data_IF_280986173497
#
_entry.id   IF_280986173497
#
_cell.length_a   1.000
_cell.length_b   1.000
_cell.length_c   1.000
_cell.angle_alpha   90.00
_cell.angle_beta   90.00
_cell.angle_gamma   90.00
#
_symmetry.space_group_name_H-M   'P 1'
#
loop_
_entity.id
_entity.type
_entity.pdbx_description
1 polymer ?
#
# COMPACT_ATOMS: atom_id res chain seq x y z
N UNK A 1 -46.09 12.18 -44.33
CA UNK A 1 -47.10 11.31 -44.64
C UNK A 1 -47.70 10.41 -44.27
N UNK A 2 -48.42 9.79 -44.03
CA UNK A 2 -48.99 8.74 -43.45
C UNK A 2 -49.47 7.28 -44.85
N UNK A 3 -49.04 6.12 -44.45
CA UNK A 3 -49.25 4.65 -45.33
C UNK A 3 -48.66 3.81 -44.76
N UNK A 4 -50.23 3.40 -44.26
CA UNK A 4 -50.32 1.58 -43.75
C UNK A 4 -50.88 1.07 -44.67
N UNK A 5 -50.31 -0.62 -45.02
CA UNK A 5 -51.37 -1.51 -45.79
C UNK A 5 -50.78 -2.85 -44.85
N UNK A 6 -52.12 -2.83 -43.94
CA UNK A 6 -52.98 -4.36 -43.90
C UNK A 6 -52.06 -5.74 -44.58
N UNK A 7 -51.85 -6.67 -43.72
CA UNK A 7 -52.84 -7.69 -42.93
C UNK A 7 -53.29 -8.72 -44.71
N UNK A 8 -53.44 -10.11 -44.45
CA UNK A 8 -53.17 -10.93 -43.08
C UNK A 8 -51.84 -11.60 -43.49
N UNK A 9 -51.87 -13.51 -43.73
CA UNK A 9 -53.15 -14.67 -43.07
C UNK A 9 -52.38 -15.53 -42.40
N UNK A 10 -53.13 -16.46 -41.86
CA UNK A 10 -52.72 -17.50 -40.71
C UNK A 10 -52.17 -18.71 -41.68
N UNK A 11 -51.02 -19.54 -41.04
CA UNK A 11 -50.88 -20.99 -40.80
C UNK A 11 -50.89 -21.61 -39.30
N UNK A 12 -51.84 -22.57 -38.66
CA UNK A 12 -51.59 -23.07 -37.68
C UNK A 12 -50.94 -24.42 -37.57
N UNK A 13 -50.72 -24.79 -36.06
CA UNK A 13 -50.79 -26.05 -36.19
C UNK A 13 -50.89 -26.21 -34.59
N UNK A 14 -51.65 -27.18 -34.45
CA UNK A 14 -52.32 -27.73 -33.25
C UNK A 14 -50.95 -28.55 -32.51
N UNK A 15 -50.34 -28.58 -31.62
CA UNK A 15 -49.58 -29.46 -31.08
C UNK A 15 -49.54 -29.74 -29.52
N UNK A 16 -50.65 -30.75 -28.99
CA UNK A 16 -50.29 -31.78 -27.71
C UNK A 16 -49.70 -30.86 -26.54
N UNK A 17 -50.50 -30.95 -25.65
CA UNK A 17 -49.83 -30.55 -24.15
C UNK A 17 -49.30 -31.79 -23.62
N UNK A 18 -47.45 -31.30 -23.64
CA UNK A 18 -46.71 -32.81 -22.94
C UNK A 18 -46.91 -31.94 -21.34
N UNK A 19 -46.81 -32.23 -20.13
CA UNK A 19 -46.50 -32.29 -18.79
C UNK A 19 -45.00 -32.07 -18.97
N UNK A 20 -44.26 -31.46 -18.99
CA UNK A 20 -42.74 -31.69 -18.85
C UNK A 20 -43.16 -31.06 -17.10
N UNK A 21 -42.77 -32.33 -16.07
CA UNK A 21 -42.40 -32.62 -15.62
C UNK A 21 -40.68 -32.08 -14.94
N UNK A 22 -40.51 -30.97 -14.85
CA UNK A 22 -39.14 -30.13 -14.23
C UNK A 22 -38.58 -30.97 -13.36
N UNK A 23 -37.59 -31.40 -13.46
CA UNK A 23 -37.06 -32.33 -12.20
C UNK A 23 -37.04 -31.29 -10.71
N UNK A 24 -37.49 -31.36 -9.63
CA UNK A 24 -37.05 -31.02 -8.95
C UNK A 24 -35.35 -30.79 -8.77
N UNK A 25 -34.57 -29.86 -9.21
CA UNK A 25 -33.66 -29.42 -9.14
C UNK A 25 -33.37 -28.71 -8.23
N UNK A 26 -32.96 -29.25 -6.72
CA UNK A 26 -32.69 -29.40 -5.53
C UNK A 26 -31.33 -28.68 -5.47
N UNK A 27 -31.07 -27.39 -5.51
CA UNK A 27 -30.34 -26.94 -5.07
C UNK A 27 -29.09 -27.82 -4.29
N UNK A 28 -27.84 -28.08 -5.03
CA UNK A 28 -26.91 -28.88 -3.95
C UNK A 28 -26.53 -27.14 -3.24
N UNK A 29 -26.19 -27.32 -1.82
CA UNK A 29 -25.66 -26.68 -0.95
C UNK A 29 -24.12 -26.77 -1.65
N UNK A 30 -24.06 -25.55 -1.81
CA UNK A 30 -22.24 -25.07 -2.50
C UNK A 30 -21.24 -25.94 -2.42
N UNK A 31 -20.90 -26.70 -1.29
CA UNK A 31 -19.83 -27.16 0.03
C UNK A 31 -19.64 -26.46 0.92
N UNK A 32 -19.83 -24.87 0.63
CA UNK A 32 -19.47 -24.06 1.77
C UNK A 32 -20.49 -24.00 3.09
N UNK A 33 -19.94 -24.45 3.73
CA UNK A 33 -19.61 -24.48 5.82
C UNK A 33 -20.24 -22.73 5.80
N UNK A 34 -21.22 -22.58 6.85
CA UNK A 34 -21.31 -21.00 7.50
C UNK A 34 -20.50 -21.18 8.56
N UNK A 35 -19.71 -20.28 8.84
CA UNK A 35 -18.64 -19.86 10.09
C UNK A 35 -19.25 -18.59 10.72
N UNK A 36 -19.71 -18.57 11.77
CA UNK A 36 -19.85 -17.15 12.65
C UNK A 36 -18.76 -16.80 13.00
N UNK A 37 -18.28 -15.23 12.86
CA UNK A 37 -16.88 -14.79 13.00
C UNK A 37 -17.64 -13.52 14.07
N UNK A 38 -17.12 -13.62 15.20
CA UNK A 38 -16.69 -12.41 15.99
C UNK A 38 -15.54 -11.92 16.71
N UNK A 39 -15.84 -10.81 17.23
CA UNK A 39 -14.81 -9.95 17.66
C UNK A 39 -14.64 -9.14 18.74
N UNK A 40 -13.51 -8.86 19.77
CA UNK A 40 -14.20 -7.81 20.72
C UNK A 40 -14.65 -6.06 20.36
N UNK A 41 -13.99 -5.80 19.02
CA UNK A 41 -14.96 -4.67 18.31
C UNK A 41 -15.40 -5.09 16.40
N UNK A 42 -16.14 -3.97 16.41
CA UNK A 42 -16.22 -4.21 14.78
C UNK A 42 -14.80 -4.60 13.80
N UNK A 43 -15.16 -4.87 13.07
CA UNK A 43 -13.58 -5.26 12.61
C UNK A 43 -13.92 -6.28 11.02
N UNK A 44 -13.14 -6.05 10.13
CA UNK A 44 -13.40 -6.68 8.63
C UNK A 44 -12.89 -7.69 8.65
N UNK A 45 -13.59 -9.07 8.15
CA UNK A 45 -12.69 -9.91 8.19
C UNK A 45 -12.21 -10.55 6.78
N UNK A 46 -11.46 -11.28 7.22
CA UNK A 46 -10.42 -11.83 5.75
C UNK A 46 -10.20 -13.45 5.92
N UNK A 47 -10.45 -13.99 4.80
CA UNK A 47 -10.11 -15.74 5.06
C UNK A 47 -8.54 -15.83 4.18
N UNK A 48 -7.90 -16.54 4.45
CA UNK A 48 -6.40 -16.75 3.55
C UNK A 48 -6.27 -15.38 3.14
N UNK A 49 -6.13 -14.26 3.69
CA UNK A 49 -5.50 -12.86 3.24
C UNK A 49 -6.65 -12.06 2.71
N UNK A 50 -7.57 -12.93 2.24
CA UNK A 50 -8.18 -11.96 1.11
C UNK A 50 -9.64 -11.38 2.10
N UNK A 51 -9.84 -9.82 1.60
CA UNK A 51 -11.21 -9.88 2.55
C UNK A 51 -12.64 -10.24 1.88
N UNK A 52 -13.41 -10.87 2.66
CA UNK A 52 -14.89 -11.18 2.28
C UNK A 52 -15.41 -10.50 1.64
N UNK A 53 -15.60 -9.04 2.16
CA UNK A 53 -16.59 -8.03 2.22
C UNK A 53 -17.53 -7.97 3.28
N UNK A 54 -17.14 -8.78 4.36
CA UNK A 54 -17.91 -8.98 5.54
C UNK A 54 -17.52 -8.45 6.51
N UNK A 55 -18.00 -7.31 7.67
CA UNK A 55 -17.68 -7.29 8.94
C UNK A 55 -18.11 -8.22 10.23
N UNK A 56 -16.94 -8.48 10.91
CA UNK A 56 -17.38 -8.99 12.54
C UNK A 56 -18.12 -7.91 13.42
N UNK A 57 -19.53 -8.20 13.88
CA UNK A 57 -20.06 -10.02 14.11
C UNK A 57 -20.88 -10.18 12.75
N UNK A 58 -20.31 -11.36 12.11
CA UNK A 58 -21.18 -11.35 10.64
C UNK A 58 -20.44 -13.29 10.45
N UNK A 59 -21.10 -13.71 9.27
CA UNK A 59 -21.09 -14.62 8.80
C UNK A 59 -20.32 -14.83 7.56
N UNK A 60 -19.39 -15.92 6.70
CA UNK A 60 -18.69 -16.25 6.49
C UNK A 60 -19.05 -17.72 5.74
N UNK A 61 -18.84 -17.93 4.53
CA UNK A 61 -19.49 -18.92 3.76
C UNK A 61 -17.92 -19.53 3.27
N UNK A 62 -17.33 -20.80 3.89
CA UNK A 62 -16.44 -21.03 3.35
C UNK A 62 -16.15 -22.54 3.30
N UNK A 63 -14.75 -23.10 2.29
CA UNK A 63 -14.80 -24.76 1.65
C UNK A 63 -14.49 -25.59 2.86
N UNK A 64 -14.47 -26.77 3.13
CA UNK A 64 -13.98 -27.84 3.91
C UNK A 64 -12.33 -27.86 3.79
N UNK A 65 -11.82 -27.34 5.17
CA UNK A 65 -10.33 -27.44 5.82
C UNK A 65 -9.54 -26.61 5.79
N UNK A 66 -8.29 -26.66 5.88
CA UNK A 66 -7.59 -25.81 6.33
C UNK A 66 -7.45 -24.35 5.96
N UNK A 67 -7.83 -23.35 6.68
CA UNK A 67 -7.65 -21.82 6.42
C UNK A 67 -7.23 -21.02 7.50
N UNK A 68 -6.86 -19.81 6.58
CA UNK A 68 -6.52 -18.74 7.96
C UNK A 68 -7.80 -17.68 7.81
N UNK A 69 -8.28 -17.38 9.09
CA UNK A 69 -9.45 -16.65 9.33
C UNK A 69 -8.85 -15.78 9.81
N UNK A 70 -8.81 -14.44 9.72
CA UNK A 70 -8.61 -12.94 10.66
C UNK A 70 -9.75 -11.76 10.58
N UNK A 71 -9.59 -11.13 11.42
CA UNK A 71 -10.22 -9.96 11.33
C UNK A 71 -9.05 -8.64 12.20
N UNK A 72 -9.43 -7.73 11.21
CA UNK A 72 -8.69 -6.04 11.32
C UNK A 72 -9.93 -4.98 12.06
N UNK A 73 -9.58 -5.10 13.38
CA UNK A 73 -10.61 -3.86 14.06
C UNK A 73 -10.64 -2.47 13.81
N UNK A 74 -11.72 -2.50 13.95
CA UNK A 74 -11.88 -0.53 12.88
C UNK A 74 -11.04 0.57 13.80
N UNK A 75 -11.39 0.35 15.08
CA UNK A 75 -10.74 1.52 16.10
C UNK A 75 -9.53 1.70 16.53
N UNK A 76 -9.11 0.15 16.97
CA UNK A 76 -7.49 -0.21 17.57
C UNK A 76 -7.02 -0.18 16.56
N UNK A 77 -6.93 -0.63 15.38
CA UNK A 77 -6.21 -0.50 14.51
C UNK A 77 -5.46 -2.08 14.21
N UNK A 78 -5.75 -2.92 15.31
CA UNK A 78 -5.35 -4.40 15.37
C UNK A 78 -5.67 -5.39 14.29
N UNK A 79 -4.77 -6.13 14.16
CA UNK A 79 -5.43 -7.38 13.28
C UNK A 79 -5.24 -8.55 14.22
N UNK A 80 -6.29 -9.09 14.27
CA UNK A 80 -6.59 -10.85 14.47
C UNK A 80 -6.68 -12.06 13.44
N UNK A 81 -5.58 -13.09 13.57
CA UNK A 81 -5.68 -13.91 12.98
C UNK A 81 -5.80 -15.21 13.86
N UNK A 82 -6.34 -16.71 13.09
CA UNK A 82 -6.45 -18.00 13.43
C UNK A 82 -6.49 -18.47 12.32
N UNK A 83 -5.69 -19.83 12.46
CA UNK A 83 -5.62 -20.95 11.54
C UNK A 83 -6.42 -21.98 12.04
N UNK A 84 -7.32 -22.39 11.29
CA UNK A 84 -8.47 -23.51 11.87
C UNK A 84 -8.67 -24.50 10.32
N UNK A 85 -8.95 -25.76 10.74
CA UNK A 85 -9.27 -27.05 10.28
C UNK A 85 -10.90 -26.48 10.32
N UNK A 86 -11.78 -25.97 8.81
CA UNK A 86 -13.02 -25.98 8.81
C UNK A 86 -13.77 -27.11 8.50
N UNK A 87 -14.31 -28.14 9.55
CA UNK A 87 -15.02 -29.28 8.82
C UNK A 87 -16.59 -29.23 9.00
N UNK A 88 -17.39 -28.81 10.21
CA UNK A 88 -18.57 -28.23 10.13
C UNK A 88 -18.83 -26.97 10.66
N UNK A 89 -20.23 -26.24 10.20
CA UNK A 89 -20.28 -24.84 10.96
C UNK A 89 -19.89 -24.79 12.34
N UNK A 90 -20.08 -23.77 12.72
CA UNK A 90 -19.46 -23.09 14.18
C UNK A 90 -19.66 -21.55 14.35
N UNK A 91 -18.70 -21.55 15.77
CA UNK A 91 -18.24 -19.56 15.82
C UNK A 91 -16.79 -19.69 15.98
N UNK A 92 -15.95 -18.65 15.28
CA UNK A 92 -14.81 -18.57 15.78
C UNK A 92 -15.20 -16.94 16.15
N UNK A 93 -14.42 -16.95 17.65
CA UNK A 93 -14.79 -15.88 18.18
C UNK A 93 -13.55 -15.72 18.39
N UNK A 94 -13.07 -14.11 18.31
CA UNK A 94 -11.82 -13.32 18.45
C UNK A 94 -11.86 -12.88 19.88
N UNK A 95 -10.31 -12.57 19.89
CA UNK A 95 -10.08 -12.38 21.35
C UNK A 95 -8.56 -11.08 21.31
N UNK A 96 -7.99 -10.18 22.02
CA UNK A 96 -6.81 -9.85 22.17
C UNK A 96 -5.96 -10.84 22.07
N UNK A 97 -6.00 -11.50 22.47
CA UNK A 97 -4.98 -12.62 22.69
C UNK A 97 -4.47 -13.80 21.18
N UNK A 98 -5.25 -13.36 20.58
CA UNK A 98 -5.37 -14.12 18.86
C UNK A 98 -4.82 -12.58 17.86
N UNK A 99 -3.98 -12.01 18.33
CA UNK A 99 -2.72 -10.90 17.87
C UNK A 99 -1.64 -11.61 17.52
N UNK A 100 -1.38 -11.97 16.16
CA UNK A 100 0.06 -12.11 16.08
C UNK A 100 1.14 -10.94 16.32
N UNK A 101 2.61 -11.57 16.22
CA UNK A 101 3.83 -11.31 16.11
C UNK A 101 3.86 -10.28 15.04
N UNK A 102 4.13 -9.39 15.02
CA UNK A 102 4.32 -7.84 14.40
C UNK A 102 5.47 -8.55 12.86
N UNK A 103 5.45 -8.87 12.03
CA UNK A 103 6.75 -8.68 10.96
C UNK A 103 7.29 -7.50 11.71
N UNK A 104 8.96 -7.89 11.82
CA UNK A 104 9.77 -6.45 11.67
C UNK A 104 10.28 -6.08 10.30
N UNK A 105 9.71 -4.73 10.21
CA UNK A 105 10.58 -4.41 8.64
C UNK A 105 11.75 -3.30 9.69
N UNK A 106 12.90 -3.09 8.48
CA UNK A 106 13.74 -2.27 8.82
C UNK A 106 13.72 -0.95 7.74
N UNK A 107 13.83 0.50 8.85
CA UNK A 107 14.12 1.30 7.29
C UNK A 107 15.72 2.02 7.75
N UNK A 108 16.25 2.22 6.60
CA UNK A 108 16.94 3.57 6.94
C UNK A 108 16.53 4.98 6.87
N UNK A 109 16.69 6.00 7.93
CA UNK A 109 16.48 7.29 7.50
C UNK A 109 17.55 7.92 7.28
N UNK A 110 17.79 8.84 6.29
CA UNK A 110 18.86 9.47 5.73
C UNK A 110 18.44 10.94 5.72
N UNK A 111 19.13 11.63 6.68
CA UNK A 111 18.96 13.27 6.75
C UNK A 111 19.96 13.76 6.09
N UNK A 112 19.93 14.47 5.05
CA UNK A 112 21.49 15.52 4.05
C UNK A 112 21.22 16.57 4.95
N UNK A 113 22.62 16.86 5.25
CA UNK A 113 23.10 18.21 6.05
C UNK A 113 23.04 19.29 4.65
N UNK A 114 23.56 18.91 3.41
CA UNK A 114 23.98 19.77 2.51
C UNK A 114 23.30 18.86 1.30
N UNK A 115 22.83 20.06 0.33
CA UNK A 115 22.95 19.25 -0.85
C UNK A 115 23.27 20.19 -2.10
N UNK A 116 23.77 19.90 -3.19
CA UNK A 116 24.82 21.23 -4.17
C UNK A 116 24.27 20.80 -5.37
N UNK A 117 24.03 21.63 -6.39
CA UNK A 117 23.88 21.61 -8.05
C UNK A 117 23.84 22.88 -8.55
N UNK A 118 23.93 22.85 -10.24
CA UNK A 118 23.80 23.88 -10.68
C UNK A 118 22.28 23.91 -11.20
N UNK A 119 21.90 25.29 -10.34
CA UNK A 119 20.34 25.86 -10.42
C UNK A 119 19.93 26.72 -11.68
N UNK A 120 18.97 27.05 -11.35
CA UNK A 120 18.63 28.02 -12.66
C UNK A 120 19.25 29.58 -12.21
N UNK A 121 19.87 29.52 -10.94
CA UNK A 121 20.85 30.97 -11.14
C UNK A 121 21.87 30.58 -10.74
N UNK A 122 22.65 29.36 -11.26
CA UNK A 122 23.91 29.21 -10.77
C UNK A 122 24.00 28.01 -10.19
N UNK A 123 25.51 27.77 -9.72
CA UNK A 123 25.88 26.53 -8.55
C UNK A 123 25.46 27.44 -7.65
N UNK A 124 25.05 26.38 -6.25
CA UNK A 124 24.33 26.94 -5.49
C UNK A 124 24.45 25.44 -4.36
N UNK A 125 23.98 25.64 -3.05
CA UNK A 125 23.72 24.75 -1.98
C UNK A 125 22.30 25.19 -1.24
N UNK A 126 22.09 24.17 -0.90
CA UNK A 126 20.42 24.06 0.35
C UNK A 126 20.91 23.39 1.61
N UNK A 127 20.57 23.88 3.02
CA UNK A 127 21.25 23.10 3.80
C UNK A 127 19.50 23.00 5.44
N UNK A 128 20.13 21.29 5.67
CA UNK A 128 19.52 21.74 7.29
C UNK A 128 20.37 21.53 8.10
N UNK A 129 19.88 22.16 9.05
CA UNK A 129 20.25 22.51 10.73
C UNK A 129 19.93 21.04 11.19
N UNK A 130 20.93 20.40 12.42
CA UNK A 130 20.54 19.37 12.95
C UNK A 130 19.18 19.44 13.49
N UNK A 131 18.58 20.67 14.07
CA UNK A 131 17.30 20.55 14.89
C UNK A 131 16.40 20.12 13.26
N UNK A 132 16.75 20.75 12.14
CA UNK A 132 15.21 20.25 10.96
C UNK A 132 15.55 18.81 10.47
N UNK A 133 16.84 18.36 10.64
CA UNK A 133 16.92 17.06 10.48
C UNK A 133 16.28 16.40 11.62
N UNK A 134 16.36 16.73 13.07
CA UNK A 134 15.73 16.03 14.07
C UNK A 134 14.32 15.88 13.92
N UNK A 135 13.62 17.56 13.20
CA UNK A 135 11.92 17.73 12.84
C UNK A 135 11.65 16.79 11.88
N UNK A 136 12.16 16.58 11.10
CA UNK A 136 12.44 16.07 9.28
C UNK A 136 12.19 14.10 10.09
N UNK A 137 13.20 14.04 11.09
CA UNK A 137 12.94 12.52 11.27
C UNK A 137 11.72 12.36 12.10
N UNK A 138 11.62 12.96 13.02
CA UNK A 138 10.23 13.05 13.66
C UNK A 138 9.01 12.99 12.96
N UNK A 139 8.85 14.00 12.19
CA UNK A 139 7.62 13.90 11.47
C UNK A 139 7.60 12.36 10.48
N UNK A 140 8.72 11.90 9.93
CA UNK A 140 8.63 10.52 9.25
C UNK A 140 8.37 9.36 10.34
N UNK A 141 8.76 9.31 11.51
CA UNK A 141 8.70 8.44 12.72
C UNK A 141 6.94 8.33 12.87
N UNK A 142 6.45 9.85 13.39
CA UNK A 142 4.83 10.04 12.90
C UNK A 142 4.17 9.36 11.79
N UNK A 143 5.16 9.22 10.97
CA UNK A 143 4.00 8.68 9.58
C UNK A 143 3.87 7.57 9.43
N UNK A 144 5.30 6.35 9.85
CA UNK A 144 5.12 5.50 10.11
C UNK A 144 4.25 4.69 11.22
N UNK A 145 3.84 5.29 12.02
CA UNK A 145 3.07 5.16 13.33
C UNK A 145 1.56 5.74 12.62
N UNK A 146 1.23 6.41 12.19
CA UNK A 146 -0.05 7.25 11.80
C UNK A 146 -0.36 6.23 10.59
N UNK A 147 0.32 6.18 9.53
CA UNK A 147 -0.55 5.26 8.13
C UNK A 147 0.61 3.96 7.77
N UNK A 148 1.94 3.52 8.07
CA UNK A 148 2.21 2.53 7.92
C UNK A 148 1.95 1.34 8.67
N UNK A 149 2.06 1.31 10.30
CA UNK A 149 1.85 0.32 11.18
C UNK A 149 0.21 0.37 11.40
N UNK A 150 -0.32 1.37 11.55
CA UNK A 150 -1.77 1.80 11.12
C UNK A 150 -2.53 1.17 10.19
N UNK A 151 -2.31 1.23 8.75
CA UNK A 151 -2.84 0.54 7.96
C UNK A 151 -2.50 -0.63 7.43
N UNK A 152 -1.35 -0.88 7.90
CA UNK A 152 -0.98 -2.52 8.50
C UNK A 152 -1.74 -3.24 9.23
N UNK A 153 -2.59 -2.80 10.16
CA UNK A 153 -3.43 -3.32 11.26
C UNK A 153 -2.53 -3.62 12.43
N UNK A 154 -1.13 -2.86 12.49
CA UNK A 154 -0.31 -3.12 13.12
C UNK A 154 0.05 -4.82 13.12
N UNK A 155 0.45 -4.91 12.02
CA UNK A 155 1.00 -6.35 11.11
C UNK A 155 2.72 -5.88 10.87
N UNK A 156 3.06 -4.86 10.74
CA UNK A 156 4.37 -4.32 10.79
C UNK A 156 4.88 -3.86 12.02
N UNK A 157 6.15 -3.86 12.34
CA UNK A 157 6.61 -3.21 13.43
C UNK A 157 8.14 -2.21 12.22
N UNK A 158 8.03 -0.81 12.47
CA UNK A 158 9.16 -0.57 12.26
C UNK A 158 10.05 -0.17 12.72
N UNK A 159 11.53 -0.95 13.02
CA UNK A 159 12.85 -0.67 13.63
C UNK A 159 13.23 0.44 12.34
N UNK A 160 14.05 1.42 13.21
CA UNK A 160 14.56 2.40 12.50
C UNK A 160 16.06 2.60 12.61
N UNK A 161 17.11 3.19 11.71
CA UNK A 161 18.34 3.66 11.39
C UNK A 161 18.05 5.01 11.45
N UNK A 162 19.01 5.83 11.99
CA UNK A 162 18.95 7.08 11.54
C UNK A 162 20.40 7.30 10.88
N UNK A 163 20.81 7.75 10.07
CA UNK A 163 22.27 8.30 9.47
C UNK A 163 21.75 10.09 9.10
N UNK A 164 22.94 11.38 9.16
CA UNK A 164 22.94 11.86 9.01
C UNK A 164 24.24 12.43 7.81
N UNK A 165 23.95 12.67 6.50
CA UNK A 165 24.92 12.83 6.23
C UNK A 165 25.78 14.53 5.81
N UNK A 166 26.43 14.39 6.44
CA UNK A 166 27.21 15.69 6.85
C UNK A 166 28.52 16.02 5.61
N UNK A 167 28.49 15.48 4.54
CA UNK A 167 29.89 15.88 2.94
C UNK A 167 28.35 16.21 2.44
N UNK A 168 28.37 17.28 1.43
CA UNK A 168 27.67 17.75 0.29
C UNK A 168 27.54 16.70 -0.67
N UNK A 169 26.08 16.85 -0.33
CA UNK A 169 25.50 15.56 -2.06
C UNK A 169 25.48 16.08 -3.42
N UNK A 170 26.12 15.68 -4.40
CA UNK A 170 25.53 16.20 -5.11
C UNK A 170 24.38 16.01 -6.02
N UNK A 171 23.34 16.93 -6.53
CA UNK A 171 22.49 16.62 -6.97
C UNK A 171 22.19 16.21 -8.57
N UNK A 172 21.86 15.02 -8.57
CA UNK A 172 21.37 14.48 -10.63
C UNK A 172 20.33 15.33 -11.05
N UNK A 173 20.98 16.23 -12.10
CA UNK A 173 19.71 17.03 -12.97
C UNK A 173 19.43 15.92 -14.18
N UNK A 174 18.09 15.43 -14.13
CA UNK A 174 17.36 14.79 -14.94
C UNK A 174 17.13 15.86 -16.16
N UNK A 175 16.58 15.22 -17.44
CA UNK A 175 16.62 15.46 -18.80
C UNK A 175 15.09 16.08 -19.00
N UNK A 176 14.08 16.06 -17.97
CA UNK A 176 12.93 16.49 -17.60
C UNK A 176 13.44 17.69 -16.25
N UNK A 177 14.48 18.58 -16.31
CA UNK A 177 14.86 19.05 -15.23
C UNK A 177 14.61 19.09 -14.04
N UNK A 178 14.97 17.87 -13.44
CA UNK A 178 14.38 17.32 -12.25
C UNK A 178 15.64 17.30 -11.50
N UNK A 179 15.54 17.79 -10.43
CA UNK A 179 16.63 17.49 -9.51
C UNK A 179 16.60 16.50 -8.72
N UNK A 180 17.30 15.27 -8.60
CA UNK A 180 17.41 14.18 -7.63
C UNK A 180 18.27 14.09 -6.72
N UNK A 181 18.53 13.14 -5.48
CA UNK A 181 19.35 12.35 -5.26
C UNK A 181 19.01 11.16 -5.23
N UNK A 182 20.22 10.21 -6.12
CA UNK A 182 20.07 9.21 -7.14
C UNK A 182 20.54 7.96 -5.98
N UNK A 183 19.98 7.09 -6.10
CA UNK A 183 20.27 6.15 -5.43
C UNK A 183 21.85 5.51 -5.05
N UNK A 184 22.05 5.87 -5.98
CA UNK A 184 24.05 5.17 -6.07
C UNK A 184 24.73 5.95 -5.67
N UNK A 185 24.14 7.17 -5.42
CA UNK A 185 25.34 8.68 -4.75
C UNK A 185 25.09 8.25 -3.29
N UNK A 186 23.91 7.42 -3.05
CA UNK A 186 23.54 6.99 -1.48
C UNK A 186 24.02 5.79 -1.02
N UNK A 187 23.99 5.27 -1.94
CA UNK A 187 25.28 3.92 -1.88
C UNK A 187 26.10 4.25 -1.74
N UNK A 188 27.43 5.14 -1.92
CA UNK A 188 28.90 5.30 -2.65
C UNK A 188 29.39 5.68 -1.02
N UNK A 189 28.38 6.56 -0.36
CA UNK A 189 28.38 7.71 0.63
C UNK A 189 27.94 5.91 1.98
N UNK A 190 27.28 5.65 2.28
CA UNK A 190 26.91 4.76 3.08
C UNK A 190 27.18 3.16 2.35
N UNK A 191 28.11 2.62 2.20
CA UNK A 191 28.69 0.78 2.53
C UNK A 191 27.65 -0.21 3.20
N UNK A 192 27.07 0.29 4.06
CA UNK A 192 26.06 -0.68 5.00
C UNK A 192 25.00 -0.85 4.15
N UNK A 193 24.40 0.07 3.40
CA UNK A 193 23.24 -0.51 2.20
C UNK A 193 23.71 -1.78 1.21
N UNK A 194 23.37 -2.65 2.03
CA UNK A 194 23.78 -3.80 1.08
C UNK A 194 22.46 -4.65 1.29
N UNK A 195 22.13 -5.97 -0.17
CA UNK A 195 21.14 -6.44 -0.03
C UNK A 195 20.75 -7.21 1.34
N UNK A 196 19.69 -6.95 1.83
CA UNK A 196 19.43 -7.59 3.63
C UNK A 196 19.48 -6.96 4.59
N UNK A 197 20.21 -5.79 4.56
CA UNK A 197 20.57 -4.62 5.65
C UNK A 197 19.11 -3.93 6.04
N UNK A 198 18.04 -3.21 5.00
CA UNK A 198 16.95 -2.77 5.21
C UNK A 198 15.79 -3.03 4.05
N UNK A 199 14.87 -2.73 4.22
CA UNK A 199 13.59 -3.02 3.50
C UNK A 199 13.15 -2.00 2.67
N UNK A 200 13.35 -0.41 3.31
CA UNK A 200 13.75 0.30 2.34
C UNK A 200 14.65 1.56 3.27
N UNK A 201 15.24 2.52 1.96
CA UNK A 201 15.83 4.00 2.49
C UNK A 201 14.92 5.21 1.74
N UNK A 202 14.68 5.78 3.05
CA UNK A 202 14.02 7.03 2.80
C UNK A 202 15.35 8.56 2.94
N UNK A 203 15.11 9.40 1.98
CA UNK A 203 16.19 10.22 1.84
C UNK A 203 15.64 11.51 2.37
N UNK A 204 16.01 12.64 2.82
CA UNK A 204 15.31 13.98 3.79
C UNK A 204 16.24 14.80 2.90
N UNK A 205 16.24 15.81 2.21
CA UNK A 205 17.08 16.81 1.80
C UNK A 205 15.81 18.19 1.36
N UNK A 206 16.58 19.52 1.42
CA UNK A 206 16.19 20.79 1.21
C UNK A 206 16.19 21.08 -0.42
N UNK A 207 14.67 21.24 -0.83
CA UNK A 207 14.53 21.84 -1.75
C UNK A 207 15.09 23.43 -2.24
N UNK A 208 14.83 24.08 -1.16
CA UNK A 208 15.37 25.79 -1.42
C UNK A 208 15.68 26.55 -0.08
N UNK A 209 17.02 26.61 -0.43
CA UNK A 209 17.31 28.02 0.91
C UNK A 209 17.33 29.47 0.18
N UNK A 210 16.65 30.89 0.52
CA UNK A 210 17.05 31.96 0.31
C UNK A 210 17.13 32.15 -1.58
N UNK A 211 18.06 32.19 -2.26
CA UNK A 211 17.95 32.26 -3.84
C UNK A 211 18.07 31.08 -4.44
N UNK A 212 18.75 29.84 -3.50
CA UNK A 212 19.16 28.59 -4.03
C UNK A 212 17.69 27.94 -4.42
N UNK A 213 17.39 26.82 -5.44
CA UNK A 213 16.26 26.47 -5.46
C UNK A 213 16.34 25.22 -6.37
N UNK A 214 16.18 24.02 -6.53
CA UNK A 214 16.06 22.57 -6.66
C UNK A 214 14.37 22.12 -7.17
N UNK A 215 14.01 23.43 -7.49
CA UNK A 215 12.82 22.73 -7.71
C UNK A 215 11.85 21.76 -8.85
N UNK A 216 11.57 20.49 -8.53
CA UNK A 216 10.97 20.11 -9.62
C UNK A 216 9.84 19.31 -9.73
N UNK A 217 9.39 19.13 -10.69
CA UNK A 217 7.60 18.75 -10.78
C UNK A 217 6.95 17.06 -9.97
N UNK A 218 7.53 17.20 -8.69
CA UNK A 218 7.40 16.03 -7.92
C UNK A 218 7.80 16.55 -6.48
N UNK A 219 7.18 15.92 -5.68
CA UNK A 219 7.54 15.73 -3.90
C UNK A 219 8.73 15.03 -3.17
N UNK A 220 8.21 13.97 -3.35
CA UNK A 220 8.97 12.75 -2.99
C UNK A 220 8.66 11.89 -5.03
N UNK A 221 9.75 10.95 -4.64
CA UNK A 221 10.02 10.11 -5.59
C UNK A 221 10.39 8.65 -5.46
N UNK A 222 9.76 7.47 -5.82
CA UNK A 222 10.25 6.37 -5.29
C UNK A 222 10.25 5.07 -6.65
N UNK A 223 10.80 5.28 -8.00
CA UNK A 223 10.92 4.92 -8.85
C UNK A 223 11.79 3.04 -9.02
N UNK A 224 12.17 2.90 -7.75
CA UNK A 224 12.82 1.94 -8.00
C UNK A 224 11.95 0.65 -7.49
N UNK A 225 12.21 -0.65 -8.46
CA UNK A 225 11.86 -1.89 -8.26
C UNK A 225 12.63 -2.54 -7.27
N UNK A 226 12.36 -2.98 -5.67
CA UNK A 226 13.55 -3.35 -4.61
C UNK A 226 14.29 -4.16 -5.09
N UNK A 227 13.98 -5.36 -5.72
CA UNK A 227 14.33 -6.67 -5.76
C UNK A 227 15.23 -6.40 -7.01
N UNK A 228 15.23 -6.12 -8.46
CA UNK A 228 15.83 -5.47 -9.22
C UNK A 228 17.20 -4.72 -9.11
N UNK A 229 16.99 -3.58 -8.15
CA UNK A 229 17.99 -2.79 -7.78
C UNK A 229 19.27 -3.83 -7.39
N UNK A 230 20.12 -3.20 -7.47
CA UNK A 230 21.63 -3.90 -6.57
C UNK A 230 21.35 -3.93 -5.46
N UNK A 231 21.36 -2.93 -4.29
CA UNK A 231 20.83 -2.81 -3.48
C UNK A 231 20.08 -3.90 -2.91
N UNK A 232 19.38 -4.41 -3.53
CA UNK A 232 17.89 -5.41 -3.31
C UNK A 232 17.15 -4.35 -2.02
N UNK A 233 16.60 -3.31 -2.09
CA UNK A 233 16.66 -2.26 -1.15
C UNK A 233 15.56 -1.00 -1.60
N UNK A 234 14.25 -1.20 -0.81
CA UNK A 234 13.39 0.13 -1.68
C UNK A 234 13.93 1.34 -1.16
N UNK A 235 14.16 2.30 -2.33
CA UNK A 235 14.76 3.72 -2.31
C UNK A 235 13.20 4.61 -2.31
N UNK A 236 13.40 5.76 -1.29
CA UNK A 236 12.27 6.74 -1.74
C UNK A 236 13.01 8.08 -1.24
N UNK A 237 12.95 9.17 -2.17
CA UNK A 237 13.75 10.25 -2.06
C UNK A 237 12.39 11.47 -1.61
N UNK A 238 12.41 12.24 -0.48
CA UNK A 238 11.56 13.66 -0.40
C UNK A 238 12.27 14.55 -0.11
N UNK A 239 12.19 15.48 -1.00
CA UNK A 239 12.60 17.26 -0.92
C UNK A 239 11.83 17.82 -0.51
N UNK A 240 12.33 18.42 0.43
CA UNK A 240 11.21 19.16 1.38
C UNK A 240 11.70 20.88 1.62
N UNK A 241 10.37 21.78 1.18
CA UNK A 241 10.59 23.55 0.47
C UNK A 241 10.65 23.62 2.37
N UNK A 242 11.21 23.72 3.38
CA UNK A 242 10.85 24.61 4.39
C UNK A 242 10.71 25.75 4.53
N UNK A 243 10.82 26.56 3.92
CA UNK A 243 10.33 27.86 3.24
C UNK A 243 10.88 28.53 4.87
N UNK A 244 10.18 29.43 5.20
CA UNK A 244 10.47 30.36 6.50
C UNK A 244 10.75 29.04 7.72
N UNK A 245 9.70 28.23 7.76
CA UNK A 245 10.17 27.46 9.27
C UNK A 245 9.35 25.78 8.67
N UNK A 246 10.53 25.30 9.18
CA UNK A 246 10.67 23.45 8.70
C UNK A 246 9.16 22.88 9.91
N UNK A 247 9.01 23.21 11.03
CA UNK A 247 8.26 23.14 11.94
C UNK A 247 6.41 23.51 10.85
N UNK A 248 6.42 24.92 10.73
CA UNK A 248 5.32 25.07 9.77
C UNK A 248 5.25 24.51 8.69
N UNK A 249 6.11 23.72 8.08
CA UNK A 249 5.32 23.17 6.80
C UNK A 249 5.27 22.05 6.94
N UNK A 250 5.81 21.60 7.87
CA UNK A 250 5.59 20.23 8.40
C UNK A 250 3.83 19.69 9.05
N UNK A 251 3.60 21.29 10.05
CA UNK A 251 2.60 21.21 10.54
C UNK A 251 1.68 21.30 9.16
N UNK A 252 1.56 22.01 8.47
CA UNK A 252 1.26 21.61 7.06
C UNK A 252 0.24 20.37 6.18
N UNK A 253 1.68 19.90 6.07
CA UNK A 253 1.90 18.15 5.71
C UNK A 253 0.39 17.45 6.34
N UNK A 254 0.93 17.26 7.49
CA UNK A 254 0.36 16.68 8.70
C UNK A 254 -1.17 16.94 8.46
N UNK A 255 -1.93 18.07 8.14
CA UNK A 255 -2.77 18.63 8.41
C UNK A 255 -3.88 18.82 6.73
N UNK A 256 -2.82 18.85 5.86
CA UNK A 256 -3.38 18.87 4.43
C UNK A 256 -2.86 17.73 3.15
N UNK A 257 -1.69 17.47 3.52
CA UNK A 257 -1.37 15.72 2.66
C UNK A 257 -0.15 15.59 3.85
N UNK A 258 -0.73 14.15 4.55
CA UNK A 258 0.12 13.78 5.51
C UNK A 258 0.59 12.32 4.51
N UNK A 259 -0.13 12.09 3.67
CA UNK A 259 0.09 10.75 2.58
C UNK A 259 2.22 10.84 1.75
N UNK A 260 2.33 11.68 2.38
CA UNK A 260 4.25 11.78 1.63
C UNK A 260 4.59 10.46 1.98
N UNK A 261 5.20 9.92 2.84
CA UNK A 261 6.08 9.17 3.13
C UNK A 261 5.59 7.51 2.34
N UNK A 262 4.36 7.84 3.04
CA UNK A 262 3.27 5.99 2.49
C UNK A 262 3.10 6.42 1.09
N UNK A 263 2.74 7.31 0.50
CA UNK A 263 2.92 7.25 -0.75
C UNK A 263 3.97 7.13 -1.81
N UNK A 264 5.04 7.32 -1.44
CA UNK A 264 6.24 6.92 -2.25
C UNK A 264 6.66 5.63 -1.42
N UNK A 265 6.49 5.05 -0.45
CA UNK A 265 6.94 3.54 -0.31
C UNK A 265 5.64 2.88 -0.57
N UNK A 266 4.66 2.77 -1.11
CA UNK A 266 3.80 2.58 -2.11
C UNK A 266 4.11 2.27 -3.80
N UNK A 267 5.06 3.67 -4.08
CA UNK A 267 5.25 3.22 -5.66
C UNK A 267 6.63 1.85 -5.19
N UNK A 268 7.29 2.06 -4.48
CA UNK A 268 8.32 1.27 -4.84
C UNK A 268 8.30 0.13 -3.89
N UNK A 269 7.71 -0.21 -2.33
CA UNK A 269 7.17 -1.67 -2.09
C UNK A 269 5.52 -1.59 -2.21
N UNK A 270 5.02 -0.97 -2.42
CA UNK A 270 3.37 -1.38 -2.72
C UNK A 270 2.97 -2.10 -3.83
N UNK A 271 3.53 -1.13 -4.69
CA UNK A 271 3.55 -1.83 -6.32
C UNK A 271 4.20 -2.95 -6.29
N UNK A 272 5.77 -2.75 -6.85
CA UNK A 272 6.42 -3.65 -7.40
C UNK A 272 6.58 -4.63 -6.57
N UNK A 273 7.43 -4.72 -5.29
CA UNK A 273 7.47 -5.83 -3.95
C UNK A 273 6.12 -6.52 -4.39
N UNK A 274 5.02 -5.96 -3.83
CA UNK A 274 4.09 -7.40 -3.64
C UNK A 274 3.21 -7.56 -5.10
N UNK A 275 3.74 -6.90 -5.96
CA UNK A 275 3.07 -7.63 -7.66
C UNK A 275 4.19 -8.62 -7.50
N UNK A 276 5.04 -8.27 -7.67
CA UNK A 276 6.27 -9.53 -8.14
C UNK A 276 6.26 -10.50 -7.12
N UNK A 277 5.18 -10.55 -5.47
CA UNK A 277 5.01 -11.54 -5.04
C UNK A 277 3.73 -12.43 -5.74
N UNK A 278 2.86 -11.76 -6.62
CA UNK A 278 2.03 -12.26 -7.68
C UNK A 278 0.19 -11.75 -6.49
N UNK A 279 0.31 -10.66 -5.35
CA UNK A 279 -0.80 -10.09 -5.32
C UNK A 279 -1.60 -8.87 -6.24
N UNK A 280 -2.95 -9.12 -6.39
CA UNK A 280 -3.74 -8.40 -6.86
C UNK A 280 -3.65 -6.81 -6.80
N UNK A 281 -3.28 -6.29 -6.60
CA UNK A 281 -3.07 -5.12 -6.69
C UNK A 281 -4.10 -4.33 -7.70
N UNK A 282 -4.60 -2.84 -7.43
CA UNK A 282 -5.64 -2.22 -8.07
C UNK A 282 -4.97 -2.31 -9.48
N UNK A 283 -5.97 -1.64 -10.08
CA UNK A 283 -5.06 -1.54 -11.89
C UNK A 283 -4.38 0.13 -12.04
N UNK A 284 -3.39 0.21 -12.65
CA UNK A 284 -2.63 1.04 -12.90
C UNK A 284 -3.78 2.66 -13.82
N UNK A 285 -3.23 3.52 -13.56
CA UNK A 285 -3.59 5.23 -14.01
C UNK A 285 -3.11 4.88 -15.36
N UNK A 286 -3.23 6.20 -16.05
CA UNK A 286 -2.85 6.78 -17.29
C UNK A 286 -1.08 6.86 -17.37
N UNK A 287 -0.56 7.08 -16.42
CA UNK A 287 1.25 7.39 -16.59
C UNK A 287 1.63 5.41 -16.27
N UNK A 288 1.08 4.89 -15.41
CA UNK A 288 1.04 3.66 -15.53
C UNK A 288 1.25 3.44 -14.05
N UNK A 289 1.21 3.96 -13.11
CA UNK A 289 1.18 3.81 -11.25
C UNK A 289 0.00 3.36 -10.86
N UNK A 290 0.04 2.57 -9.95
CA UNK A 290 -1.54 2.17 -9.37
C UNK A 290 -1.74 3.56 -7.80
N UNK A 291 -0.62 3.82 -7.22
CA UNK A 291 -0.83 4.57 -6.43
C UNK A 291 -1.64 5.65 -6.89
N UNK A 292 -1.28 6.42 -8.31
CA UNK A 292 -1.89 7.44 -8.57
C UNK A 292 -3.48 7.00 -9.16
N UNK A 293 -4.39 5.46 -9.25
CA UNK A 293 -5.52 5.62 -9.59
C UNK A 293 -6.62 5.98 -8.21
N UNK A 294 -6.16 6.34 -7.50
CA UNK A 294 -6.92 6.83 -6.58
C UNK A 294 -8.65 7.24 -6.84
N UNK A 295 -8.10 8.37 -7.78
CA UNK A 295 -9.74 8.79 -8.67
C UNK A 295 -10.25 8.46 -9.11
N UNK A 296 -9.58 7.19 -10.37
CA UNK A 296 -10.33 6.14 -10.90
C UNK A 296 -11.30 5.13 -9.96
N UNK A 297 -10.95 5.15 -8.71
CA UNK A 297 -11.49 3.97 -7.53
C UNK A 297 -12.10 5.06 -6.61
N UNK A 298 -12.55 6.34 -7.26
CA UNK A 298 -12.95 7.67 -6.64
C UNK A 298 -12.75 7.82 -5.10
N UNK A 299 -11.78 8.06 -5.20
CA UNK A 299 -11.21 8.29 -3.82
C UNK A 299 -10.27 10.34 -3.87
N UNK A 300 -10.57 10.70 -2.79
CA UNK A 300 -10.38 12.02 -3.20
C UNK A 300 -9.33 12.44 -2.48
N UNK A 301 -8.23 13.36 -2.84
CA UNK A 301 -7.15 13.65 -2.37
C UNK A 301 -7.30 14.81 -0.45
N UNK A 302 -6.47 14.48 0.09
CA UNK A 302 -5.20 13.39 -0.04
C UNK A 302 -5.53 12.05 0.16
N UNK A 303 -6.09 11.30 -0.41
CA UNK A 303 -6.02 9.58 -0.84
C UNK A 303 -5.39 8.93 0.84
N UNK A 304 -5.78 9.75 1.47
CA UNK A 304 -5.56 8.70 3.06
C UNK A 304 -6.18 7.35 3.17
N UNK A 305 -7.71 7.80 2.56
CA UNK A 305 -8.19 6.22 2.34
C UNK A 305 -8.36 5.17 1.49
N UNK A 306 -7.74 6.08 0.11
CA UNK A 306 -7.06 4.85 -0.40
C UNK A 306 -5.75 4.41 -0.11
N UNK A 307 -4.67 4.89 0.67
CA UNK A 307 -3.48 4.37 1.39
C UNK A 307 -3.81 3.17 2.28
N UNK A 308 -4.72 3.77 2.98
CA UNK A 308 -5.29 2.38 4.21
C UNK A 308 -6.31 1.32 3.32
N UNK A 309 -7.14 1.66 2.49
CA UNK A 309 -7.93 0.63 1.53
C UNK A 309 -6.73 -0.55 0.88
N UNK A 310 -5.75 0.65 0.40
CA UNK A 310 -4.54 -0.64 -0.37
C UNK A 310 -3.73 -1.32 0.19
N UNK A 311 -3.76 -0.71 1.62
CA UNK A 311 -2.55 -1.52 2.45
C UNK A 311 -3.44 -2.98 2.80
N UNK A 312 -4.72 -2.46 3.24
CA UNK A 312 -5.85 -3.19 3.46
C UNK A 312 -6.35 -4.30 3.01
N UNK A 313 -5.99 -4.41 1.78
CA UNK A 313 -6.84 -4.91 0.69
C UNK A 313 -8.38 -4.57 0.98
N UNK A 314 -8.66 -3.63 0.73
CA UNK A 314 -10.21 -3.00 0.73
C UNK A 314 -10.41 -1.97 -0.28
N UNK A 315 -9.52 -1.84 -1.45
CA UNK A 315 -10.30 -1.23 -2.31
C UNK A 315 -11.22 -2.26 -3.34
N UNK A 316 -11.96 -1.74 -3.71
CA UNK A 316 -13.50 -2.49 -4.45
C UNK A 316 -12.76 -2.03 -6.21
N UNK A 317 -13.03 -3.69 -6.87
CA UNK A 317 -12.45 -4.04 -7.91
C UNK A 317 -13.28 -3.74 -8.78
N UNK A 318 -13.18 -2.50 -9.82
CA UNK A 318 -14.14 -2.23 -10.72
C UNK A 318 -14.07 -3.46 -12.19
N UNK A 319 -13.38 -4.15 -12.15
CA UNK A 319 -12.94 -4.84 -13.32
C UNK A 319 -13.48 -6.44 -12.84
N UNK A 320 -13.00 -7.41 -13.72
CA UNK A 320 -13.33 -8.92 -13.42
C UNK A 320 -11.98 -9.09 -12.66
N UNK A 321 -12.51 -10.28 -12.13
CA UNK A 321 -11.14 -11.49 -11.08
C UNK A 321 -12.02 -11.14 -9.65
N UNK A 322 -11.05 -11.11 -8.68
CA UNK A 322 -11.38 -11.05 -7.00
C UNK A 322 -12.12 -10.06 -6.86
N UNK A 323 -13.06 -9.42 -5.96
CA UNK A 323 -14.04 -8.48 -5.68
C UNK A 323 -13.11 -7.07 -4.84
N UNK A 324 -11.97 -7.60 -4.13
CA UNK A 324 -11.06 -6.31 -3.43
C UNK A 324 -9.80 -6.70 -3.85
N UNK A 325 -8.85 -5.55 -3.89
CA UNK A 325 -7.71 -5.49 -4.26
C UNK A 325 -6.58 -4.65 -3.96
N UNK A 326 -5.24 -5.22 -3.07
CA UNK A 326 -4.81 -4.51 -2.41
C UNK A 326 -3.69 -5.47 -1.04
N UNK A 327 -2.85 -5.16 -1.00
CA UNK A 327 -1.78 -5.83 -0.11
C UNK A 327 -2.68 -6.92 0.82
N UNK A 328 -3.29 -6.30 1.67
CA UNK A 328 -3.66 -7.25 3.40
C UNK A 328 -2.79 -7.34 4.47
N UNK A 329 -3.38 -7.21 5.58
CA UNK A 329 -3.22 -7.85 7.18
C UNK A 329 -2.03 -8.67 6.91
N UNK A 330 -2.19 -10.29 6.49
CA UNK A 330 -1.45 -11.47 6.15
C UNK A 330 -0.05 -11.45 5.37
N UNK A 331 -0.53 -10.60 4.36
CA UNK A 331 0.71 -10.24 3.33
C UNK A 331 1.58 -9.54 3.85
N UNK A 332 1.27 -8.76 4.80
CA UNK A 332 2.30 -8.09 5.58
C UNK A 332 2.68 -9.04 6.96
N UNK A 333 2.64 -10.27 7.41
CA UNK A 333 3.24 -11.11 8.21
C UNK A 333 4.31 -11.65 7.32
N UNK A 334 4.25 -11.97 5.73
CA UNK A 334 4.94 -12.79 5.35
C UNK A 334 6.48 -12.14 5.40
N UNK A 335 6.69 -12.98 3.93
CA UNK A 335 8.51 -12.36 3.78
C UNK A 335 8.45 -10.42 3.45
N UNK A 336 9.26 -10.27 4.13
CA UNK A 336 9.42 -8.41 4.14
C UNK A 336 10.84 -8.51 3.12
N UNK A 337 11.28 -7.36 1.68
CA UNK A 337 11.58 -6.95 1.38
C UNK A 337 13.49 -7.74 1.64
N UNK A 338 14.09 -7.21 2.87
CA UNK A 338 15.09 -7.31 2.90
C UNK A 338 15.38 -9.19 3.29
N UNK A 339 14.33 -9.84 3.60
CA UNK A 339 14.57 -11.27 3.88
C UNK A 339 14.38 -12.06 2.82
N UNK A 340 13.30 -11.08 1.52
CA UNK A 340 13.93 -11.56 0.05
C UNK A 340 15.26 -11.63 -0.37
N UNK A 341 15.89 -10.34 -0.17
CA UNK A 341 16.69 -9.81 -0.95
C UNK A 341 18.22 -10.88 -0.62
N UNK A 342 17.99 -11.64 -0.13
CA UNK A 342 19.16 -12.49 1.00
C UNK A 342 18.45 -14.13 1.02
N UNK A 343 17.22 -14.44 0.58
CA UNK A 343 16.58 -15.55 0.67
C UNK A 343 16.43 -16.46 2.05
N UNK A 344 16.32 -15.23 3.37
CA UNK A 344 16.34 -15.86 4.59
C UNK A 344 14.49 -16.28 4.45
N UNK A 345 13.81 -16.27 3.68
CA UNK A 345 12.10 -16.35 3.98
C UNK A 345 11.82 -17.23 2.75
N UNK A 346 10.82 -17.78 2.56
CA UNK A 346 9.96 -18.35 1.88
C UNK A 346 8.62 -18.42 2.06
N UNK A 347 8.08 -17.81 1.14
CA UNK A 347 6.13 -17.45 1.33
C UNK A 347 5.66 -18.96 1.05
#
# INVERSE_FOLDING_TARGET
MKTQWTLVLLLAVVGACKKSSTPAGGDKPDGKIQVAVSAPEAGYIYLDGAYTGISAPGNIAVTAGNHIVGVALQNSFQYLRKQVDITAAGTLNFTTADKPVPKVWKALWIGVNETKGTSTTGDCSTHFSTAELDQGYDFFRWSLQQHFEKYAYNTIHWEVTRKDITAPVMLTRGANNWYTVDPSTIADLMPDIQPGAYDCVFVFWRESEGACSFKSGYFGLAWTNPLKESMKTGYVTVKFDASTSLTDRINYYKNNDPGVWVHEWLHTVGENFYQDKGLQLPHKAGDGLVVHAAEMYHYIFPWMNWYLDFMSARVTNVNDGPKYLGIGPEAFLGCSVREKAINTCND
#
